data_IF_803210597977
#
_entry.id   IF_803210597977
#
_cell.length_a   1.000
_cell.length_b   1.000
_cell.length_c   1.000
_cell.angle_alpha   90.00
_cell.angle_beta   90.00
_cell.angle_gamma   90.00
#
_symmetry.space_group_name_H-M   'P 1'
#
loop_
_entity.id
_entity.type
_entity.pdbx_description
1 polymer ?
#
# COMPACT_ATOMS: atom_id res chain seq x y z
N UNK A 1 -46.23 12.29 -24.43
CA UNK A 1 -45.57 11.66 -23.13
C UNK A 1 -44.41 11.11 -22.41
N UNK A 2 -43.28 12.48 -22.39
CA UNK A 2 -41.88 11.87 -22.27
C UNK A 2 -41.76 11.79 -20.51
N UNK A 3 -41.32 10.63 -19.84
CA UNK A 3 -41.68 9.99 -18.70
C UNK A 3 -39.90 10.76 -18.22
N UNK A 4 -39.40 11.16 -17.35
CA UNK A 4 -38.26 11.84 -16.68
C UNK A 4 -37.43 11.39 -16.79
N UNK A 5 -35.90 12.10 -17.20
CA UNK A 5 -35.37 13.27 -16.51
C UNK A 5 -34.51 12.23 -15.75
N UNK A 6 -33.20 11.30 -15.78
CA UNK A 6 -32.62 10.69 -14.70
C UNK A 6 -31.47 12.15 -14.70
N UNK A 7 -31.64 12.91 -13.39
CA UNK A 7 -30.55 13.87 -13.13
C UNK A 7 -29.28 13.23 -12.87
N UNK A 8 -28.03 13.45 -13.20
CA UNK A 8 -26.87 13.03 -12.70
C UNK A 8 -26.60 13.16 -11.68
N UNK A 9 -26.57 12.06 -10.63
CA UNK A 9 -25.93 11.99 -9.36
C UNK A 9 -25.24 12.57 -9.02
N UNK A 10 -24.74 13.54 -8.16
CA UNK A 10 -23.39 13.80 -7.59
C UNK A 10 -22.56 12.99 -7.47
N UNK A 11 -21.62 12.72 -7.79
CA UNK A 11 -20.25 12.15 -7.62
C UNK A 11 -19.47 12.33 -7.10
N UNK A 12 -19.14 13.54 -6.96
CA UNK A 12 -18.16 14.22 -6.22
C UNK A 12 -18.41 14.90 -4.90
N UNK A 13 -19.55 15.09 -4.08
CA UNK A 13 -20.13 14.95 -3.15
C UNK A 13 -19.86 13.81 -2.52
N UNK A 14 -20.34 13.06 -3.04
CA UNK A 14 -19.92 11.42 -2.59
C UNK A 14 -18.91 11.53 -2.46
N UNK A 15 -17.61 11.62 -3.52
CA UNK A 15 -16.21 11.47 -3.28
C UNK A 15 -15.58 12.19 -1.87
N UNK A 16 -15.62 13.34 -1.84
CA UNK A 16 -15.60 13.87 -0.16
C UNK A 16 -15.58 13.22 0.65
N UNK A 17 -16.62 12.75 1.09
CA UNK A 17 -16.66 12.13 1.95
C UNK A 17 -15.98 10.28 1.88
N UNK A 18 -15.84 9.94 0.66
CA UNK A 18 -14.61 8.70 0.18
C UNK A 18 -13.49 9.23 0.37
N UNK A 19 -13.17 10.40 0.41
CA UNK A 19 -11.39 10.83 0.62
C UNK A 19 -11.16 10.63 2.35
N UNK A 20 -12.26 11.40 2.95
CA UNK A 20 -12.20 11.18 4.21
C UNK A 20 -12.18 9.47 4.35
N UNK A 21 -12.24 8.45 4.12
CA UNK A 21 -12.83 7.46 3.88
C UNK A 21 -11.24 6.91 3.15
N UNK A 22 -10.21 7.73 2.91
CA UNK A 22 -8.86 6.84 2.33
C UNK A 22 -8.24 6.30 3.55
N UNK A 23 -8.11 7.20 4.67
CA UNK A 23 -7.48 6.87 5.88
C UNK A 23 -8.13 5.66 6.64
N UNK A 24 -9.91 5.80 6.30
CA UNK A 24 -10.91 5.21 7.27
C UNK A 24 -11.03 3.74 6.16
N UNK A 25 -11.15 3.75 5.22
CA UNK A 25 -11.32 2.30 4.05
C UNK A 25 -9.93 1.67 3.05
N UNK A 26 -9.04 2.45 3.35
CA UNK A 26 -8.40 2.05 2.34
C UNK A 26 -6.87 1.31 3.42
N UNK A 27 -7.07 2.68 4.42
CA UNK A 27 -5.75 2.28 5.14
C UNK A 27 -5.81 1.45 6.61
N UNK A 28 -7.53 2.10 7.11
CA UNK A 28 -7.68 0.95 8.20
C UNK A 28 -7.84 -0.04 7.88
N UNK A 29 -8.54 -0.56 6.83
CA UNK A 29 -9.31 -2.25 6.28
C UNK A 29 -8.07 -2.70 5.38
N UNK A 30 -8.21 -2.20 4.09
CA UNK A 30 -7.80 -3.12 3.57
C UNK A 30 -5.87 -3.33 3.91
N UNK A 31 -4.83 -2.30 3.45
CA UNK A 31 -4.01 -2.47 4.16
C UNK A 31 -3.79 -2.87 5.49
N UNK A 32 -4.37 -2.50 6.72
CA UNK A 32 -3.94 -2.99 8.22
C UNK A 32 -4.28 -4.64 7.90
N UNK A 33 -5.12 -5.36 7.45
CA UNK A 33 -5.50 -6.57 6.80
C UNK A 33 -4.39 -7.15 6.62
N UNK A 34 -3.87 -6.22 5.18
CA UNK A 34 -2.56 -7.21 4.63
C UNK A 34 -1.13 -7.18 5.81
N UNK A 35 -1.02 -6.05 6.49
CA UNK A 35 -0.59 -5.58 7.46
C UNK A 35 0.27 -7.09 8.46
N UNK A 36 -1.34 -6.99 9.10
CA UNK A 36 -1.85 -8.18 10.08
C UNK A 36 -1.18 -9.68 9.28
N UNK A 37 -1.66 -10.21 7.98
CA UNK A 37 -0.96 -11.19 7.66
C UNK A 37 0.44 -11.62 7.27
N UNK A 38 0.80 -9.71 6.94
CA UNK A 38 2.87 -9.95 6.71
C UNK A 38 3.65 -10.56 8.29
N UNK A 39 2.36 -9.81 9.23
CA UNK A 39 3.18 -9.48 10.95
C UNK A 39 2.97 -10.80 11.73
N UNK A 40 1.93 -11.29 11.25
CA UNK A 40 1.49 -12.34 12.36
C UNK A 40 2.36 -13.73 12.76
N UNK A 41 2.42 -13.82 14.20
CA UNK A 41 2.94 -15.23 14.24
C UNK A 41 2.15 -16.00 13.27
N UNK A 42 3.61 -17.35 13.24
CA UNK A 42 2.62 -18.92 12.36
C UNK A 42 1.57 -19.31 13.72
N UNK A 43 0.24 -19.12 13.59
CA UNK A 43 -1.31 -19.93 13.98
C UNK A 43 -0.84 -21.19 14.14
N UNK A 44 -1.44 -21.25 15.48
CA UNK A 44 -1.64 -22.94 15.73
C UNK A 44 -2.15 -23.80 14.52
N UNK A 45 -3.19 -23.49 14.52
CA UNK A 45 -3.75 -24.67 13.16
C UNK A 45 -3.87 -23.43 11.67
N UNK A 46 -4.86 -24.27 10.70
CA UNK A 46 -4.86 -23.22 9.74
C UNK A 46 -6.94 -23.07 10.18
N UNK A 47 -7.07 -23.36 11.42
CA UNK A 47 -8.45 -22.70 11.77
C UNK A 47 -8.82 -21.50 11.57
N UNK A 48 -10.12 -20.96 11.90
CA UNK A 48 -10.14 -19.10 11.01
C UNK A 48 -9.70 -19.20 12.50
N UNK A 49 -10.16 -18.81 13.32
CA UNK A 49 -10.48 -18.29 14.88
C UNK A 49 -8.64 -18.47 15.00
N UNK A 50 -8.05 -19.72 15.12
CA UNK A 50 -6.38 -19.02 15.35
C UNK A 50 -5.76 -18.19 14.33
N UNK A 51 -6.05 -18.14 13.17
CA UNK A 51 -5.51 -16.75 12.18
C UNK A 51 -6.05 -15.46 12.45
N UNK A 52 -7.04 -15.86 13.28
CA UNK A 52 -7.65 -14.62 13.49
C UNK A 52 -6.89 -13.88 14.61
N UNK A 53 -6.88 -15.07 16.00
CA UNK A 53 -6.40 -14.68 17.26
C UNK A 53 -4.87 -13.74 16.98
N UNK A 54 -4.01 -14.28 15.91
CA UNK A 54 -2.57 -13.87 15.76
C UNK A 54 -2.61 -12.70 15.13
N UNK A 55 -3.81 -12.34 14.42
CA UNK A 55 -4.10 -11.11 13.63
C UNK A 55 -4.27 -10.29 14.55
N UNK A 56 -5.20 -10.16 15.50
CA UNK A 56 -5.69 -9.34 16.57
C UNK A 56 -4.60 -9.04 17.61
N UNK A 57 -3.51 -10.46 17.65
CA UNK A 57 -2.42 -10.04 18.81
C UNK A 57 -1.72 -9.05 17.87
N UNK A 58 -1.31 -9.16 16.77
CA UNK A 58 -0.51 -7.73 15.76
C UNK A 58 -1.07 -6.16 16.58
N UNK A 59 -2.07 -6.11 16.16
CA UNK A 59 -2.89 -5.11 15.95
C UNK A 59 -2.95 -4.47 18.08
N UNK A 60 -3.18 -5.24 18.76
CA UNK A 60 -3.01 -5.37 20.05
C UNK A 60 -1.42 -4.65 20.50
N UNK A 61 -0.42 -5.05 19.94
CA UNK A 61 1.08 -4.97 19.65
C UNK A 61 1.50 -3.21 18.71
N UNK A 62 0.41 -2.83 18.47
CA UNK A 62 0.55 -1.23 17.50
C UNK A 62 0.34 -0.35 18.60
N UNK A 63 0.77 0.81 18.59
CA UNK A 63 0.71 2.27 19.12
C UNK A 63 -0.49 2.47 18.60
N UNK A 64 -1.00 4.04 18.92
CA UNK A 64 -1.37 4.86 18.48
C UNK A 64 -0.87 5.44 17.48
N UNK A 65 -1.35 5.81 16.38
CA UNK A 65 -0.87 6.77 15.58
C UNK A 65 -0.61 7.91 15.33
N UNK A 66 0.68 8.67 15.24
CA UNK A 66 0.52 9.89 16.15
C UNK A 66 0.86 10.67 14.15
N UNK A 67 0.72 12.26 14.71
CA UNK A 67 0.88 13.12 13.49
C UNK A 67 1.71 13.10 12.76
N UNK A 68 3.10 13.08 13.45
CA UNK A 68 4.81 13.04 12.94
C UNK A 68 5.53 11.12 12.23
N UNK A 69 4.45 10.38 12.77
CA UNK A 69 4.37 9.54 11.87
C UNK A 69 3.51 9.35 10.64
N UNK A 70 2.88 10.57 9.92
CA UNK A 70 2.25 10.59 9.27
C UNK A 70 1.72 11.73 8.09
N UNK A 71 2.63 11.54 6.68
CA UNK A 71 2.00 12.69 5.77
C UNK A 71 0.80 12.48 4.84
N UNK A 72 -0.33 13.34 5.12
CA UNK A 72 -1.41 13.84 4.63
C UNK A 72 -1.05 14.54 3.09
N UNK A 73 -1.46 13.99 1.79
CA UNK A 73 -1.23 14.97 0.40
C UNK A 73 -2.56 15.25 0.19
N UNK A 74 -2.78 16.17 -0.66
CA UNK A 74 -3.73 16.35 -1.50
C UNK A 74 -3.28 16.77 -3.33
N UNK A 75 -3.84 16.05 -4.37
CA UNK A 75 -3.36 16.54 -5.58
C UNK A 75 -3.57 17.37 -6.00
N UNK A 76 -2.67 18.26 -7.21
CA UNK A 76 -2.98 19.28 -7.55
C UNK A 76 -2.80 19.27 -9.12
N UNK A 77 -4.02 19.70 -10.33
CA UNK A 77 -3.56 19.80 -11.27
C UNK A 77 -2.19 19.50 -12.38
N UNK A 78 -2.17 18.83 -13.06
CA UNK A 78 -1.02 18.59 -13.87
C UNK A 78 -0.55 19.99 -15.57
N UNK A 79 -0.59 20.95 -15.14
CA UNK A 79 -0.73 21.79 -16.97
C UNK A 79 -0.16 21.09 -17.89
N UNK A 80 0.71 20.07 -17.76
CA UNK A 80 1.52 19.22 -18.85
C UNK A 80 0.81 18.29 -19.19
N UNK A 81 -0.13 17.66 -18.48
CA UNK A 81 -1.29 16.21 -18.56
C UNK A 81 -2.60 16.87 -19.34
N UNK A 82 -3.32 16.40 -20.00
CA UNK A 82 -4.57 16.77 -20.75
C UNK A 82 -5.06 15.72 -20.67
N UNK A 83 -6.94 16.09 -20.46
CA UNK A 83 -7.87 15.31 -19.90
C UNK A 83 -8.01 15.63 -18.35
N UNK A 84 -8.60 14.82 -16.91
CA UNK A 84 -9.08 14.82 -15.78
C UNK A 84 -6.95 15.00 -15.32
N UNK A 85 -5.89 14.90 -15.87
CA UNK A 85 -4.95 14.95 -15.53
C UNK A 85 -4.41 16.65 -15.45
N UNK A 86 -5.32 17.33 -15.86
CA UNK A 86 -5.07 19.18 -15.94
C UNK A 86 -5.60 19.23 -14.46
N UNK A 87 -6.72 18.48 -14.19
CA UNK A 87 -7.25 19.32 -12.96
C UNK A 87 -6.76 18.84 -11.30
N UNK A 88 -6.70 19.66 -10.64
CA UNK A 88 -6.51 19.49 -9.48
C UNK A 88 -7.76 18.90 -8.37
N UNK A 89 -7.51 18.43 -7.02
CA UNK A 89 -9.08 17.87 -6.02
C UNK A 89 -9.67 19.18 -6.15
N UNK A 90 -9.50 20.40 -5.68
CA UNK A 90 -10.31 21.31 -5.22
C UNK A 90 -10.70 22.34 -6.84
N UNK A 91 -10.50 21.92 -8.18
CA UNK A 91 -10.75 22.23 -9.07
C UNK A 91 -12.44 21.69 -9.55
N UNK A 92 -12.21 20.44 -9.37
CA UNK A 92 -13.52 19.41 -9.08
C UNK A 92 -14.87 20.84 -8.42
N UNK A 93 -16.10 20.59 -9.23
CA UNK A 93 -17.24 21.72 -8.74
C UNK A 93 -17.94 21.28 -7.81
N UNK A 94 -18.02 20.42 -7.09
CA UNK A 94 -18.50 19.20 -6.70
C UNK A 94 -17.89 19.39 -4.82
N UNK A 95 -16.62 19.88 -5.19
CA UNK A 95 -15.53 19.89 -3.63
C UNK A 95 -15.55 21.16 -3.19
N UNK A 96 -15.75 21.06 -1.94
CA UNK A 96 -15.38 23.16 -1.37
C UNK A 96 -14.42 23.36 -1.36
N UNK A 97 -14.01 24.86 -1.68
CA UNK A 97 -13.11 25.40 -2.12
C UNK A 97 -11.91 25.43 -1.27
N UNK A 98 -12.68 25.16 0.28
CA UNK A 98 -11.77 24.89 1.45
C UNK A 98 -11.71 23.89 1.73
N UNK A 99 -11.38 22.62 1.11
CA UNK A 99 -11.53 21.33 1.22
C UNK A 99 -10.28 20.85 2.02
N UNK A 100 -10.13 20.74 3.37
CA UNK A 100 -8.39 20.00 3.59
C UNK A 100 -8.31 18.58 3.96
N UNK A 101 -9.46 17.47 2.87
CA UNK A 101 -9.44 16.43 2.59
C UNK A 101 -8.34 15.95 1.85
N UNK A 102 -7.26 14.49 2.76
CA UNK A 102 -6.29 13.93 2.29
C UNK A 102 -6.56 12.61 0.97
N UNK A 103 -6.27 13.39 0.00
CA UNK A 103 -6.54 11.91 -1.19
C UNK A 103 -4.93 11.08 -1.55
N UNK A 104 -4.11 11.41 -0.52
CA UNK A 104 -3.18 10.85 -0.06
C UNK A 104 -2.52 10.86 1.28
N UNK A 105 -2.24 9.31 1.90
CA UNK A 105 -1.50 9.22 3.28
C UNK A 105 -0.60 8.01 3.25
N UNK A 106 0.54 8.86 3.70
CA UNK A 106 1.61 7.58 4.07
C UNK A 106 1.82 7.55 5.82
N UNK A 107 1.54 6.34 6.19
CA UNK A 107 2.06 5.99 7.84
C UNK A 107 2.87 5.35 8.00
N UNK A 108 3.37 5.48 8.90
CA UNK A 108 4.72 4.61 9.49
C UNK A 108 4.30 4.18 10.88
N UNK A 109 4.37 2.89 11.13
CA UNK A 109 3.52 2.11 11.83
C UNK A 109 4.55 0.96 12.76
N UNK A 110 4.41 0.59 13.96
CA UNK A 110 5.51 -0.06 14.46
C UNK A 110 4.89 -1.00 15.68
N UNK A 111 5.55 -2.60 15.55
CA UNK A 111 4.74 -3.06 16.06
C UNK A 111 5.86 -4.08 17.09
N UNK A 112 4.78 -3.68 18.39
CA UNK A 112 5.89 -3.68 20.09
C UNK A 112 5.62 -4.89 20.25
N UNK A 113 6.48 -5.97 19.20
CA UNK A 113 7.16 -7.70 19.57
C UNK A 113 7.99 -7.72 19.39
N UNK A 114 8.40 -8.93 19.77
CA UNK A 114 10.07 -9.74 19.55
C UNK A 114 10.84 -9.88 18.41
N UNK A 115 9.37 -10.21 17.54
CA UNK A 115 9.80 -10.53 16.03
C UNK A 115 9.73 -8.44 15.26
N UNK A 116 8.99 -8.06 15.44
CA UNK A 116 9.15 -6.93 14.81
C UNK A 116 9.59 -5.82 15.34
N UNK A 117 10.54 -5.59 16.55
CA UNK A 117 11.14 -4.77 17.46
C UNK A 117 11.92 -4.20 16.78
N UNK A 118 11.46 -3.01 16.44
CA UNK A 118 12.53 -1.48 15.66
C UNK A 118 11.98 -1.63 14.18
N UNK A 119 11.28 -2.44 13.77
CA UNK A 119 11.04 -2.64 12.22
C UNK A 119 9.79 -1.28 11.83
N UNK A 120 9.86 -0.74 11.17
CA UNK A 120 8.88 0.48 10.63
C UNK A 120 8.28 -0.49 9.42
N UNK A 121 6.86 -0.18 9.78
CA UNK A 121 5.60 -0.74 8.63
C UNK A 121 5.05 0.38 7.75
N UNK A 122 5.70 0.57 6.24
CA UNK A 122 5.09 2.07 5.92
C UNK A 122 3.52 1.05 5.43
N UNK A 123 2.41 1.94 5.41
CA UNK A 123 1.12 2.28 4.57
C UNK A 123 0.51 3.19 3.98
N UNK A 124 0.99 2.87 2.40
CA UNK A 124 0.80 3.98 1.34
C UNK A 124 -0.04 4.08 0.69
N UNK A 125 -0.77 5.16 0.74
CA UNK A 125 -2.13 5.02 -0.53
C UNK A 125 -2.33 6.22 -0.84
N UNK A 126 -2.66 6.05 -2.24
CA UNK A 126 -3.81 7.70 -2.79
C UNK A 126 -3.99 7.26 -3.70
N UNK A 127 -4.61 8.68 -4.63
CA UNK A 127 -5.14 8.76 -5.97
C UNK A 127 -4.68 9.73 -6.63
N UNK A 128 -4.68 9.46 -7.95
CA UNK A 128 -4.10 10.56 -9.04
C UNK A 128 -2.88 10.06 -8.79
N UNK A 129 -1.71 9.23 -8.31
CA UNK A 129 -0.97 8.51 -8.49
C UNK A 129 -0.29 8.34 -10.16
N UNK A 130 0.56 7.76 -9.86
CA UNK A 130 1.35 7.50 -11.59
C UNK A 130 1.30 6.21 -11.75
N UNK A 131 0.52 5.19 -10.92
CA UNK A 131 0.46 3.74 -11.19
C UNK A 131 -1.11 3.23 -10.47
N UNK A 132 -1.91 2.65 -11.03
CA UNK A 132 -2.21 1.85 -10.31
C UNK A 132 -2.08 0.43 -9.84
N UNK A 133 -1.48 0.29 -8.63
CA UNK A 133 -1.00 -0.87 -7.95
C UNK A 133 -1.24 -1.35 -6.35
N UNK A 134 -1.64 -2.14 -5.79
CA UNK A 134 -1.43 -2.80 -4.94
C UNK A 134 0.16 -3.69 -4.70
N UNK A 135 0.85 -3.63 -3.52
CA UNK A 135 2.05 -4.48 -3.48
C UNK A 135 1.98 -4.11 -1.67
N UNK A 136 2.81 -5.91 -1.31
CA UNK A 136 3.73 -5.63 -0.62
C UNK A 136 4.81 -5.91 -0.99
N UNK A 137 5.57 -5.33 -0.02
CA UNK A 137 7.53 -4.91 0.28
C UNK A 137 8.05 -5.80 1.06
N UNK A 138 9.27 -6.41 1.10
CA UNK A 138 9.70 -6.58 2.40
C UNK A 138 11.39 -6.33 1.33
N UNK A 139 12.04 -5.35 2.68
CA UNK A 139 13.02 -4.60 2.30
C UNK A 139 14.34 -5.17 3.00
N UNK A 140 15.10 -6.25 2.81
CA UNK A 140 15.71 -7.03 3.68
C UNK A 140 17.16 -5.92 3.97
N UNK A 141 17.68 -6.41 5.56
CA UNK A 141 18.69 -5.66 6.08
C UNK A 141 19.96 -5.81 4.85
N UNK A 142 21.09 -4.97 5.13
CA UNK A 142 22.10 -4.67 4.13
C UNK A 142 23.34 -6.42 4.44
N UNK A 143 23.96 -6.73 3.91
CA UNK A 143 24.59 -8.09 4.28
C UNK A 143 25.48 -7.49 4.89
N UNK A 144 25.66 -8.00 6.23
CA UNK A 144 27.51 -7.80 7.40
C UNK A 144 28.63 -8.33 6.50
N UNK A 145 29.33 -7.51 6.61
CA UNK A 145 30.69 -7.50 6.20
C UNK A 145 31.08 -7.61 4.49
N UNK A 146 30.63 -6.47 3.72
CA UNK A 146 30.38 -6.25 2.48
C UNK A 146 31.64 -6.61 2.03
N UNK A 147 31.87 -7.38 1.16
CA UNK A 147 33.37 -7.98 -0.25
C UNK A 147 33.07 -7.57 -1.62
N UNK A 148 31.98 -6.45 -1.46
CA UNK A 148 31.68 -6.11 -2.82
C UNK A 148 31.47 -4.34 -3.01
N UNK A 149 32.38 -3.89 -2.07
CA UNK A 149 33.14 -2.52 -1.59
C UNK A 149 31.54 -1.37 -2.36
N UNK A 150 30.55 -2.01 -1.52
CA UNK A 150 29.39 -1.19 -1.58
C UNK A 150 28.42 -1.18 -2.92
N UNK A 151 28.61 -1.90 -3.64
CA UNK A 151 27.82 -2.40 -4.47
C UNK A 151 26.70 -2.97 -4.03
N UNK A 152 26.70 -3.86 -3.06
CA UNK A 152 25.59 -4.40 -2.80
C UNK A 152 23.83 -3.68 -2.55
N UNK A 153 23.06 -3.84 -3.31
CA UNK A 153 21.84 -3.33 -2.84
C UNK A 153 20.58 -4.55 -1.76
N UNK A 154 20.06 -4.06 -0.96
CA UNK A 154 19.33 -4.81 -0.34
C UNK A 154 18.29 -5.34 -1.24
N UNK A 155 18.07 -6.55 -0.85
CA UNK A 155 16.89 -7.60 -1.12
C UNK A 155 15.89 -7.62 -1.13
N UNK A 156 14.47 -7.49 -1.73
CA UNK A 156 13.41 -6.68 -2.00
C UNK A 156 12.74 -8.12 -2.11
N UNK A 157 11.33 -8.57 -1.18
CA UNK A 157 10.42 -9.54 -1.42
C UNK A 157 9.30 -8.47 -1.91
N UNK A 158 8.71 -9.03 -3.53
CA UNK A 158 7.78 -8.22 -3.65
C UNK A 158 6.58 -8.89 -3.81
N UNK A 159 5.48 -8.45 -3.31
CA UNK A 159 4.48 -9.69 -3.38
C UNK A 159 3.22 -8.64 -3.92
N UNK A 160 3.11 -8.54 -5.64
CA UNK A 160 1.91 -7.39 -6.35
C UNK A 160 0.56 -8.12 -6.63
N UNK A 161 -0.27 -7.55 -5.75
CA UNK A 161 -1.73 -7.97 -5.70
C UNK A 161 -2.40 -7.81 -6.82
N UNK A 162 -2.26 -6.68 -7.26
CA UNK A 162 -3.19 -6.02 -8.55
C UNK A 162 -2.46 -5.08 -9.31
N UNK A 163 -2.70 -4.80 -10.41
CA UNK A 163 -2.77 -5.35 -11.23
C UNK A 163 -1.47 -6.29 -11.74
N UNK A 164 -1.60 -7.11 -12.58
CA UNK A 164 -0.89 -8.66 -12.90
C UNK A 164 -0.26 -9.64 -11.77
N UNK A 165 -0.51 -9.70 -11.37
CA UNK A 165 -0.27 -10.82 -10.13
C UNK A 165 0.87 -11.05 -10.25
N UNK A 166 2.01 -10.95 -9.19
CA UNK A 166 2.77 -11.61 -9.54
C UNK A 166 3.90 -11.55 -7.80
N UNK A 167 4.81 -13.02 -7.77
CA UNK A 167 5.99 -12.80 -6.84
C UNK A 167 7.40 -12.78 -6.98
N UNK A 168 8.06 -11.56 -6.64
CA UNK A 168 9.18 -11.53 -7.47
C UNK A 168 10.44 -11.36 -6.11
N UNK A 169 11.32 -11.67 -6.43
CA UNK A 169 12.69 -11.90 -4.99
C UNK A 169 13.58 -11.02 -6.02
N UNK A 170 13.76 -9.71 -5.38
CA UNK A 170 14.66 -8.59 -6.31
C UNK A 170 16.44 -8.87 -5.30
N UNK A 171 16.96 -9.63 -5.59
CA UNK A 171 18.37 -9.72 -5.47
C UNK A 171 19.85 -9.69 -6.43
N UNK A 172 21.10 -9.75 -5.52
CA UNK A 172 22.30 -9.36 -6.51
C UNK A 172 22.52 -10.78 -7.09
N UNK A 173 23.12 -10.47 -8.15
CA UNK A 173 23.69 -11.33 -9.15
C UNK A 173 25.05 -11.25 -10.02
N UNK A 174 25.62 -12.19 -10.15
CA UNK A 174 27.24 -11.66 -10.82
C UNK A 174 26.81 -11.24 -12.12
N UNK A 175 27.06 -10.04 -13.15
CA UNK A 175 26.66 -9.31 -14.51
C UNK A 175 27.15 -10.80 -15.30
N UNK A 176 26.18 -11.04 -15.56
CA UNK A 176 26.23 -12.08 -16.90
C UNK A 176 27.42 -11.74 -18.23
N UNK A 177 28.33 -12.54 -18.47
CA UNK A 177 29.18 -11.74 -19.91
C UNK A 177 30.33 -10.88 -19.71
N UNK A 178 30.45 -10.72 -18.24
CA UNK A 178 32.01 -10.22 -17.73
C UNK A 178 32.82 -11.68 -17.67
N UNK A 179 33.61 -11.29 -18.12
CA UNK A 179 34.88 -12.49 -18.14
C UNK A 179 35.64 -11.54 -17.61
N UNK A 180 36.01 -10.74 -17.12
CA UNK A 180 37.34 -10.09 -16.58
C UNK A 180 37.00 -8.92 -15.26
N UNK A 181 36.10 -8.69 -14.99
CA UNK A 181 35.59 -8.21 -13.73
C UNK A 181 34.71 -8.57 -13.20
N UNK A 182 34.90 -9.26 -11.73
CA UNK A 182 33.34 -9.44 -10.94
C UNK A 182 32.51 -8.25 -10.29
N UNK A 183 31.80 -7.72 -11.11
CA UNK A 183 30.46 -6.86 -10.86
C UNK A 183 29.22 -7.53 -10.91
N UNK A 184 28.73 -7.10 -9.57
CA UNK A 184 27.40 -6.93 -9.16
C UNK A 184 26.57 -6.44 -10.09
N UNK A 185 25.20 -6.70 -10.65
CA UNK A 185 24.07 -6.32 -10.74
C UNK A 185 22.76 -6.86 -9.94
N UNK A 186 21.57 -6.13 -10.13
CA UNK A 186 20.74 -6.42 -9.17
C UNK A 186 19.40 -7.04 -10.32
N UNK A 187 19.23 -8.82 -10.14
CA UNK A 187 18.40 -9.25 -10.89
C UNK A 187 17.08 -9.90 -9.84
N UNK A 188 16.09 -10.40 -10.64
CA UNK A 188 15.19 -11.03 -10.09
C UNK A 188 14.80 -12.46 -10.35
N UNK A 189 13.55 -13.32 -9.10
CA UNK A 189 13.57 -14.39 -9.33
C UNK A 189 12.09 -14.07 -9.63
N UNK A 190 11.35 -14.53 -10.84
CA UNK A 190 9.47 -13.82 -11.29
C UNK A 190 8.67 -14.64 -11.60
N UNK A 191 7.87 -15.25 -10.56
CA UNK A 191 6.64 -15.85 -10.78
C UNK A 191 5.25 -14.68 -10.68
N UNK A 192 4.77 -14.17 -12.31
CA UNK A 192 3.85 -13.95 -12.83
C UNK A 192 2.94 -14.78 -13.15
N UNK A 193 1.76 -14.73 -12.46
CA UNK A 193 1.02 -15.50 -12.75
C UNK A 193 -0.09 -15.48 -14.02
N UNK A 194 0.24 -14.86 -14.32
CA UNK A 194 -0.49 -14.26 -16.45
C UNK A 194 0.24 -15.31 -16.91
N UNK A 195 1.52 -15.24 -17.01
CA UNK A 195 2.71 -16.19 -17.68
C UNK A 195 2.82 -17.89 -17.23
N UNK A 196 2.53 -17.98 -15.80
CA UNK A 196 2.77 -19.19 -14.91
C UNK A 196 1.36 -19.91 -15.63
N UNK A 197 0.60 -19.61 -15.06
CA UNK A 197 -0.79 -20.15 -15.01
C UNK A 197 -1.97 -19.44 -16.39
N UNK A 198 -2.09 -19.67 -17.37
CA UNK A 198 -2.12 -19.46 -18.66
C UNK A 198 -4.22 -19.31 -18.68
N UNK A 199 -4.05 -20.65 -18.07
CA UNK A 199 -5.50 -20.94 -18.53
C UNK A 199 -6.31 -20.76 -17.10
N UNK A 200 -5.96 -20.22 -15.98
CA UNK A 200 -6.59 -19.93 -14.93
C UNK A 200 -7.31 -19.26 -14.78
N UNK A 201 -8.39 -18.89 -14.60
CA UNK A 201 -9.17 -17.44 -13.92
C UNK A 201 -9.08 -17.58 -12.47
N UNK A 202 -8.74 -16.58 -12.36
CA UNK A 202 -8.58 -15.90 -10.86
C UNK A 202 -10.43 -15.51 -10.80
N UNK A 203 -10.89 -16.23 -9.77
CA UNK A 203 -11.74 -15.68 -9.26
C UNK A 203 -12.38 -14.01 -8.60
N UNK A 204 -13.12 -13.09 -9.25
CA UNK A 204 -13.23 -11.95 -8.21
C UNK A 204 -13.25 -12.39 -6.41
N UNK A 205 -12.96 -11.16 -6.13
CA UNK A 205 -12.77 -11.37 -4.50
C UNK A 205 -14.09 -11.57 -3.81
N UNK A 206 -15.51 -11.19 -4.30
CA UNK A 206 -16.86 -11.30 -3.93
C UNK A 206 -16.81 -12.78 -4.30
N UNK A 207 -17.14 -13.23 -5.51
CA UNK A 207 -17.05 -14.90 -6.15
C UNK A 207 -16.60 -15.68 -4.56
N UNK A 208 -15.32 -15.39 -4.18
CA UNK A 208 -14.25 -16.22 -3.40
C UNK A 208 -15.22 -15.75 -1.90
N UNK A 209 -15.13 -14.58 -1.38
CA UNK A 209 -16.02 -13.99 0.02
C UNK A 209 -17.76 -14.59 -0.20
N UNK A 210 -17.94 -15.07 -1.28
CA UNK A 210 -19.13 -15.63 -0.62
C UNK A 210 -19.87 -16.94 -0.58
N UNK A 211 -18.73 -17.37 -1.30
CA UNK A 211 -18.24 -18.81 -1.31
C UNK A 211 -17.63 -19.43 -0.19
N UNK A 212 -17.23 -18.72 0.97
CA UNK A 212 -16.65 -18.54 1.95
C UNK A 212 -17.90 -18.60 2.97
N UNK A 213 -18.81 -17.79 2.68
CA UNK A 213 -20.17 -17.64 3.82
C UNK A 213 -20.83 -19.07 3.41
N UNK A 214 -20.98 -19.49 2.26
CA UNK A 214 -21.27 -20.76 1.98
C UNK A 214 -20.46 -22.09 3.03
N UNK A 215 -20.00 -22.15 2.68
CA UNK A 215 -18.93 -23.18 3.35
C UNK A 215 -18.06 -22.86 5.03
N UNK A 216 -19.35 -21.41 5.67
CA UNK A 216 -18.83 -21.29 6.88
C UNK A 216 -17.77 -20.99 7.45
N UNK A 217 -16.24 -20.67 6.28
CA UNK A 217 -15.58 -19.89 6.48
C UNK A 217 -15.52 -18.54 7.15
N UNK A 218 -14.77 -18.51 8.42
CA UNK A 218 -14.97 -17.35 8.19
C UNK A 218 -13.42 -16.00 8.40
N UNK A 219 -12.37 -17.01 7.57
CA UNK A 219 -11.28 -16.89 7.80
C UNK A 219 -10.93 -15.86 7.10
N UNK A 220 -11.19 -14.95 5.91
CA UNK A 220 -11.51 -13.74 5.18
C UNK A 220 -11.93 -12.73 5.48
N UNK A 221 -13.18 -13.02 6.46
CA UNK A 221 -13.41 -12.02 7.78
C UNK A 221 -13.13 -11.25 8.48
N UNK A 222 -13.36 -9.60 9.12
CA UNK A 222 -12.99 -8.98 9.71
C UNK A 222 -13.62 -9.57 10.89
N UNK A 223 -12.89 -9.82 12.25
CA UNK A 223 -13.67 -10.05 13.46
C UNK A 223 -14.04 -8.42 14.22
N UNK A 224 -14.79 -8.86 15.30
CA UNK A 224 -15.47 -7.44 15.87
C UNK A 224 -14.26 -7.01 16.97
N UNK A 225 -13.25 -7.40 17.59
CA UNK A 225 -12.48 -6.67 18.00
C UNK A 225 -11.21 -6.84 17.57
N UNK A 226 -11.15 -7.70 15.96
CA UNK A 226 -10.08 -7.03 15.15
C UNK A 226 -10.40 -5.62 14.22
N UNK A 227 -11.61 -5.08 14.33
CA UNK A 227 -12.26 -3.97 13.93
C UNK A 227 -12.25 -3.22 15.53
N UNK A 228 -12.49 -3.24 16.48
CA UNK A 228 -11.82 -2.84 17.66
C UNK A 228 -10.33 -1.87 18.13
N UNK A 229 -9.46 -2.77 17.30
CA UNK A 229 -8.18 -2.46 17.60
C UNK A 229 -7.87 -1.53 16.02
N UNK A 230 -8.18 -2.12 15.44
CA UNK A 230 -7.91 -1.50 14.23
C UNK A 230 -8.64 0.09 14.19
N UNK A 231 -9.76 0.38 14.88
CA UNK A 231 -10.45 1.83 15.05
C UNK A 231 -9.39 2.60 16.79
N UNK A 232 -8.81 1.85 17.40
CA UNK A 232 -8.17 2.17 18.65
C UNK A 232 -6.87 2.42 17.99
N UNK A 233 -6.27 2.38 17.18
CA UNK A 233 -4.96 2.59 16.17
C UNK A 233 -5.05 4.44 15.33
N UNK A 234 -6.30 3.99 14.49
CA UNK A 234 -6.13 5.24 13.75
C UNK A 234 -7.04 6.31 14.33
N UNK A 235 -7.92 5.96 15.56
CA UNK A 235 -9.17 7.35 15.74
C UNK A 235 -9.00 8.59 16.32
N UNK A 236 -7.62 8.67 17.31
CA UNK A 236 -6.88 9.58 18.07
C UNK A 236 -6.40 10.25 16.67
N UNK A 237 -5.59 10.29 15.53
CA UNK A 237 -5.26 10.60 14.69
C UNK A 237 -6.54 11.31 13.80
N UNK A 238 -7.21 10.63 13.28
CA UNK A 238 -8.38 11.36 12.62
C UNK A 238 -9.44 11.98 13.59
N UNK A 239 -9.06 12.06 14.57
CA UNK A 239 -9.89 13.21 15.17
C UNK A 239 -9.32 14.39 15.29
N UNK A 240 -7.50 14.20 15.46
CA UNK A 240 -7.06 15.32 15.42
C UNK A 240 -6.54 15.89 14.01
N UNK A 241 -6.67 15.13 13.72
CA UNK A 241 -6.77 15.73 11.66
C UNK A 241 -8.38 16.67 11.55
N UNK A 242 -9.16 16.32 11.93
CA UNK A 242 -10.36 16.86 11.93
C UNK A 242 -10.46 17.88 12.79
N UNK A 243 -10.18 18.07 14.00
CA UNK A 243 -10.12 19.39 14.62
C UNK A 243 -9.38 20.24 14.23
N UNK A 244 -8.11 20.15 14.22
CA UNK A 244 -7.16 20.86 13.53
C UNK A 244 -6.59 21.27 12.50
N UNK A 245 -8.04 21.01 11.50
CA UNK A 245 -7.59 20.99 9.61
C UNK A 245 -6.20 20.85 9.51
N UNK A 246 -5.37 19.84 9.34
CA UNK A 246 -3.72 19.86 8.96
C UNK A 246 -4.06 19.81 7.12
N UNK A 247 -3.41 20.95 6.90
CA UNK A 247 -3.30 21.21 5.47
C UNK A 247 -2.48 20.12 5.01
N UNK A 248 -3.07 19.00 3.87
CA UNK A 248 -2.42 18.52 3.60
C UNK A 248 -1.46 19.25 2.24
N UNK A 249 -0.39 17.99 2.01
CA UNK A 249 0.71 18.63 0.88
C UNK A 249 0.43 18.13 -0.14
N UNK A 250 0.60 19.38 -1.39
CA UNK A 250 0.19 19.45 -2.67
C UNK A 250 1.01 18.22 -3.27
N UNK A 251 0.71 17.49 -4.08
CA UNK A 251 1.46 16.67 -4.96
C UNK A 251 0.87 16.90 -6.41
N UNK A 252 1.75 16.64 -7.46
CA UNK A 252 0.81 16.72 -8.68
C UNK A 252 0.05 15.32 -9.14
N UNK A 253 -0.68 15.50 -9.97
CA UNK A 253 -1.60 14.88 -10.62
C UNK A 253 -0.61 13.93 -10.91
N UNK A 254 -0.32 12.32 -11.58
CA UNK A 254 0.52 11.25 -11.92
C UNK A 254 1.94 11.27 -11.28
N UNK A 255 2.32 12.04 -10.18
CA UNK A 255 2.94 11.85 -9.29
C UNK A 255 3.23 10.84 -8.61
N UNK A 256 4.25 10.76 -7.44
CA UNK A 256 4.10 9.04 -6.65
C UNK A 256 3.71 9.43 -5.95
N UNK A 257 3.20 11.32 -5.55
CA UNK A 257 2.82 11.80 -3.95
C UNK A 257 3.72 12.68 -3.71
N UNK A 258 3.69 13.45 -2.49
CA UNK A 258 4.73 13.86 -1.47
C UNK A 258 5.96 13.77 -1.18
N UNK A 259 7.15 14.17 -1.36
CA UNK A 259 7.81 14.35 -1.69
C UNK A 259 8.82 13.77 0.15
N UNK A 260 7.97 14.41 1.13
CA UNK A 260 7.95 14.33 2.11
C UNK A 260 7.39 12.67 2.98
N UNK A 261 6.89 11.74 2.02
CA UNK A 261 6.53 10.92 2.16
C UNK A 261 7.71 10.07 2.17
N UNK A 262 8.10 10.38 0.65
CA UNK A 262 9.64 9.37 0.58
C UNK A 262 10.93 9.81 1.72
N UNK A 263 10.54 11.23 2.20
CA UNK A 263 11.48 11.11 3.28
C UNK A 263 11.31 10.95 4.46
N UNK A 264 9.83 10.87 5.03
CA UNK A 264 9.86 9.66 6.37
C UNK A 264 10.16 8.65 5.79
N UNK A 265 10.02 7.52 4.81
CA UNK A 265 10.27 6.24 4.96
C UNK A 265 11.91 6.39 4.51
N UNK A 266 12.70 7.61 4.37
CA UNK A 266 14.46 7.63 4.05
C UNK A 266 14.70 7.37 5.69
N UNK A 267 14.28 8.68 6.63
CA UNK A 267 14.52 8.72 8.00
C UNK A 267 14.07 7.78 8.48
N UNK A 268 13.03 6.44 8.43
CA UNK A 268 13.35 5.33 9.07
C UNK A 268 13.65 3.98 8.30
N UNK A 269 15.07 4.29 7.37
CA UNK A 269 15.83 3.59 7.04
C UNK A 269 15.53 2.29 5.17
N UNK A 270 14.41 2.58 4.71
CA UNK A 270 14.15 2.93 3.25
C UNK A 270 15.06 2.98 2.55
N UNK A 271 15.58 2.45 2.05
CA UNK A 271 16.75 2.98 0.72
C UNK A 271 16.12 2.50 -0.61
N UNK A 272 16.11 3.70 -1.36
CA UNK A 272 15.29 3.50 -2.45
C UNK A 272 17.15 3.59 -3.58
N UNK A 273 17.03 2.74 -4.21
CA UNK A 273 18.40 3.28 -5.28
C UNK A 273 18.26 3.39 -6.69
N UNK A 274 16.86 3.22 -7.20
CA UNK A 274 16.52 3.81 -8.51
C UNK A 274 17.70 2.86 -9.85
N UNK A 275 18.61 2.17 -9.63
CA UNK A 275 19.21 1.29 -10.33
C UNK A 275 18.88 -0.31 -10.76
N UNK A 276 17.89 -0.55 -9.90
CA UNK A 276 17.06 -1.93 -10.91
C UNK A 276 16.02 -1.37 -12.07
N UNK A 277 16.40 -2.06 -13.06
CA UNK A 277 15.95 -1.97 -14.09
C UNK A 277 15.44 -3.50 -14.73
N UNK A 278 13.80 -3.37 -14.65
CA UNK A 278 13.12 -4.48 -15.21
C UNK A 278 12.66 -4.18 -16.74
N UNK A 279 12.77 -5.45 -17.41
CA UNK A 279 12.28 -5.82 -18.82
C UNK A 279 11.89 -6.76 -18.91
N UNK A 280 10.40 -6.39 -19.45
CA UNK A 280 10.02 -8.05 -19.57
C UNK A 280 10.54 -9.25 -20.38
N UNK A 281 10.29 -10.16 -19.89
CA UNK A 281 10.79 -11.30 -20.14
C UNK A 281 10.17 -11.05 -22.38
N UNK A 282 10.89 -11.35 -22.95
CA UNK A 282 10.27 -11.55 -24.34
C UNK A 282 10.33 -12.83 -24.89
N UNK A 283 9.11 -13.47 -24.99
CA UNK A 283 8.49 -14.72 -25.19
C UNK A 283 9.61 -15.13 -26.47
N UNK A 284 9.95 -15.83 -26.63
CA UNK A 284 10.49 -16.51 -28.33
C UNK A 284 9.44 -17.53 -28.17
#
# INVERSE_FOLDING_TARGET
MRIAGWEPLNYSMWFEKKVLKLGRDVMQNHLLQILCLVAMEKPVTTSAEDIRDEKVKVLRSMKELMLEDVVLGQYVGNPKLEGDGKEGYLDDPTVPKDSVTPTYAMATCFINNERWDGIPFFLRCGKALNERKAEVRIQFKDVPGDIFNEECKRNELVIRVQPGEAVYLKFMNKRPGNITSFSLEETELDLSYNSRYKDLIMPDAYERLILDVFCGSQMHFVRSDELSEAWRIFTPLLHKIEKEKVNPVPYEYGSRGPVEADELCRRHGFKFYGTYKWTKPSHM
#
